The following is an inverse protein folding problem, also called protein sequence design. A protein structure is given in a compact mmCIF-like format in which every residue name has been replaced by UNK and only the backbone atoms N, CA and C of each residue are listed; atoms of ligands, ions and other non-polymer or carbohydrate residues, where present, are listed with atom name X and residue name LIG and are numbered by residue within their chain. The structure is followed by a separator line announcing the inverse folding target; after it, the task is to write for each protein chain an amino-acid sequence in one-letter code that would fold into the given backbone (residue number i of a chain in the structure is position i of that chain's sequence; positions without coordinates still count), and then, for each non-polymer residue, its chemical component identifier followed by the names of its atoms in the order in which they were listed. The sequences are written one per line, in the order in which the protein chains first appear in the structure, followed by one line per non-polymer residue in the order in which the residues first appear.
data_IF_603956399290
#
_entry.id   IF_603956399290
#
_cell.length_a   1.000
_cell.length_b   1.000
_cell.length_c   1.000
_cell.angle_alpha   90.00
_cell.angle_beta   90.00
_cell.angle_gamma   90.00
#
_symmetry.space_group_name_H-M   'P 1'
#
loop_
_entity.id
_entity.type
_entity.pdbx_description
1 polymer ?
#
# COMPACT_ATOMS: atom_id res chain seq x y z
N UNK A 1 56.26 10.76 2.57
CA UNK A 1 54.66 11.12 2.63
C UNK A 1 54.19 11.56 3.75
N UNK A 2 53.58 12.84 3.85
CA UNK A 2 53.69 13.18 5.06
C UNK A 2 52.17 12.32 6.28
N UNK A 3 52.73 12.37 7.69
CA UNK A 3 51.53 12.31 8.34
C UNK A 3 50.13 13.00 8.69
N UNK A 4 50.77 14.36 8.13
CA UNK A 4 48.93 14.93 7.90
C UNK A 4 48.33 15.00 6.66
N UNK A 5 49.36 14.78 5.43
CA UNK A 5 48.41 14.17 4.68
C UNK A 5 47.43 12.61 4.92
N UNK A 6 47.97 12.07 5.47
CA UNK A 6 47.22 10.94 5.42
C UNK A 6 46.21 10.74 6.87
N UNK A 7 46.27 11.83 8.04
CA UNK A 7 45.28 11.80 8.77
C UNK A 7 44.29 13.26 8.05
N UNK A 8 44.37 13.90 7.44
CA UNK A 8 43.38 14.33 6.17
C UNK A 8 42.67 13.54 5.29
N UNK A 9 43.45 12.17 4.87
CA UNK A 9 42.87 11.72 3.82
C UNK A 9 41.51 10.42 4.78
N UNK A 10 42.09 10.26 6.16
CA UNK A 10 41.13 9.49 6.65
C UNK A 10 39.84 10.60 7.68
N UNK A 11 39.90 11.65 7.67
CA UNK A 11 39.26 12.31 8.01
C UNK A 11 38.19 13.10 6.76
N UNK A 12 38.60 13.15 6.21
CA UNK A 12 37.73 12.90 4.72
C UNK A 12 37.08 11.86 4.27
N UNK A 13 37.58 10.73 4.47
CA UNK A 13 36.52 9.42 4.29
C UNK A 13 35.83 9.03 5.61
N UNK A 14 35.96 9.75 6.59
CA UNK A 14 34.86 9.25 7.72
C UNK A 14 33.86 10.56 6.88
N UNK A 15 34.04 11.88 6.50
CA UNK A 15 32.92 12.67 6.40
C UNK A 15 32.18 12.40 5.46
N UNK A 16 32.97 11.46 4.17
CA UNK A 16 31.85 10.86 3.66
C UNK A 16 30.77 9.54 3.49
N UNK A 17 31.53 8.90 4.77
CA UNK A 17 30.18 7.65 5.08
C UNK A 17 29.50 8.08 5.55
N UNK A 18 29.30 9.74 6.29
CA UNK A 18 28.05 10.09 7.11
C UNK A 18 27.07 10.82 5.92
N UNK A 19 27.03 10.65 4.85
CA UNK A 19 26.21 11.31 3.87
C UNK A 19 25.39 10.28 2.87
N UNK A 20 25.90 8.84 3.30
CA UNK A 20 24.59 7.68 2.94
C UNK A 20 23.36 7.10 3.22
N UNK A 21 23.41 7.86 4.65
CA UNK A 21 22.55 6.84 5.92
C UNK A 21 21.56 8.24 5.95
N UNK A 22 21.72 9.43 5.55
CA UNK A 22 19.60 10.18 5.40
C UNK A 22 19.09 9.90 4.59
N UNK A 23 18.45 8.05 5.06
CA UNK A 23 17.16 7.75 5.38
C UNK A 23 15.93 8.48 5.13
N UNK A 24 15.54 9.69 4.53
CA UNK A 24 14.28 10.13 4.53
C UNK A 24 13.16 9.42 4.46
N UNK A 25 12.62 9.49 6.36
CA UNK A 25 11.66 9.30 6.52
C UNK A 25 10.51 9.76 5.89
N UNK A 26 10.04 9.44 4.22
CA UNK A 26 9.24 10.54 3.92
C UNK A 26 7.82 9.93 4.07
N UNK A 27 7.39 10.10 5.51
CA UNK A 27 5.79 9.96 5.38
C UNK A 27 4.56 10.42 4.53
N UNK A 28 4.72 10.91 3.72
CA UNK A 28 4.04 11.33 2.60
C UNK A 28 4.74 11.17 0.74
N UNK A 29 4.20 10.22 -0.05
CA UNK A 29 4.84 9.72 -1.42
C UNK A 29 4.09 8.55 -1.71
N UNK A 30 4.87 8.81 -3.44
CA UNK A 30 5.20 7.22 -3.80
C UNK A 30 5.86 6.27 -3.01
N UNK A 31 5.41 5.36 -2.62
CA UNK A 31 6.44 4.01 -2.05
C UNK A 31 6.66 2.96 -3.20
N UNK A 32 5.14 2.93 -3.90
CA UNK A 32 5.59 1.98 -5.05
C UNK A 32 5.00 2.36 -6.01
N UNK A 33 5.16 2.49 -7.56
CA UNK A 33 4.29 2.80 -8.12
C UNK A 33 3.39 1.85 -8.78
N UNK A 34 2.17 1.92 -9.50
CA UNK A 34 1.43 0.62 -10.16
C UNK A 34 1.86 -0.44 -10.97
N UNK A 35 3.06 0.06 -11.64
CA UNK A 35 3.79 -0.70 -12.71
C UNK A 35 4.29 -1.19 -12.14
N UNK A 36 5.40 -0.81 -10.94
CA UNK A 36 6.19 -1.75 -9.88
C UNK A 36 5.41 -2.62 -8.79
N UNK A 37 4.44 -2.61 -8.49
CA UNK A 37 3.69 -3.84 -7.98
C UNK A 37 3.03 -5.35 -8.70
N UNK A 38 2.26 -4.25 -9.76
CA UNK A 38 1.80 -5.39 -10.64
C UNK A 38 2.58 -5.83 -11.40
N UNK A 39 4.38 -5.70 -11.39
CA UNK A 39 5.27 -6.34 -11.79
C UNK A 39 5.65 -7.21 -10.87
N UNK A 40 5.50 -6.76 -9.53
CA UNK A 40 5.47 -7.93 -8.43
C UNK A 40 4.53 -8.83 -8.42
N UNK A 41 3.80 -8.84 -8.76
CA UNK A 41 2.89 -9.60 -8.64
C UNK A 41 2.53 -10.63 -9.84
N UNK A 42 3.13 -10.26 -11.26
CA UNK A 42 2.74 -11.25 -12.64
C UNK A 42 4.03 -11.36 -13.23
N UNK A 43 4.74 -10.77 -12.59
CA UNK A 43 6.24 -10.61 -13.62
C UNK A 43 6.27 -10.00 -14.72
N UNK A 44 6.75 -10.26 -15.53
CA UNK A 44 7.14 -9.51 -16.97
C UNK A 44 5.65 -9.65 -17.44
N UNK A 45 4.97 -10.61 -17.47
CA UNK A 45 3.74 -10.89 -18.01
C UNK A 45 2.81 -10.42 -17.28
N UNK A 46 2.50 -8.75 -17.41
CA UNK A 46 1.30 -8.31 -16.67
C UNK A 46 0.28 -8.21 -17.28
N UNK A 47 -1.00 -8.98 -16.78
CA UNK A 47 -2.59 -9.38 -17.33
C UNK A 47 -3.25 -8.21 -18.02
N UNK A 48 -4.20 -8.04 -19.06
CA UNK A 48 -4.86 -7.04 -19.58
C UNK A 48 -5.82 -6.21 -18.13
N UNK A 49 -6.07 -5.20 -18.46
CA UNK A 49 -6.35 -4.21 -17.44
C UNK A 49 -8.07 -4.69 -17.49
N UNK A 50 -9.00 -5.09 -16.79
CA UNK A 50 -10.37 -5.43 -16.40
C UNK A 50 -11.24 -4.72 -15.84
N UNK A 51 -12.25 -4.48 -16.06
CA UNK A 51 -13.06 -2.99 -14.77
C UNK A 51 -14.67 -3.49 -14.26
N UNK A 52 -14.97 -3.71 -13.42
CA UNK A 52 -15.94 -4.56 -13.02
C UNK A 52 -17.01 -2.50 -12.99
N UNK A 53 -18.17 -2.93 -13.65
CA UNK A 53 -18.85 -1.49 -13.69
C UNK A 53 -19.76 -1.75 -12.16
N UNK A 54 -19.76 -0.48 -11.83
CA UNK A 54 -20.44 -0.74 -10.15
C UNK A 54 -22.23 -0.20 -10.91
N UNK A 55 -23.00 -1.42 -11.22
CA UNK A 55 -24.48 -0.91 -11.02
C UNK A 55 -25.35 -1.49 -9.92
N UNK A 56 -26.69 -0.92 -9.83
CA UNK A 56 -27.02 -0.96 -8.61
C UNK A 56 -26.69 -2.34 -7.45
N UNK A 57 -26.60 -3.15 -8.13
CA UNK A 57 -26.36 -4.18 -6.77
C UNK A 57 -25.00 -4.07 -6.34
N UNK A 58 -24.04 -4.36 -7.34
CA UNK A 58 -22.51 -4.20 -6.77
C UNK A 58 -21.81 -2.93 -6.42
N UNK A 59 -22.80 -1.80 -6.78
CA UNK A 59 -22.80 -0.49 -5.63
C UNK A 59 -23.15 -0.64 -4.65
N UNK A 60 -24.56 -1.01 -4.30
CA UNK A 60 -24.92 -1.29 -2.75
C UNK A 60 -23.92 -2.02 -2.01
N UNK A 61 -23.50 -3.28 -2.90
CA UNK A 61 -22.65 -4.57 -1.48
C UNK A 61 -21.10 -3.68 -1.14
N UNK A 62 -20.54 -2.40 -2.47
CA UNK A 62 -19.52 -1.89 -2.62
C UNK A 62 -19.82 -0.41 -1.06
N UNK A 63 -20.54 0.01 -1.13
CA UNK A 63 -21.10 0.87 -0.11
C UNK A 63 -21.39 0.58 1.22
N UNK A 64 -21.30 -0.58 1.64
CA UNK A 64 -22.22 -1.41 2.54
C UNK A 64 -20.63 -1.59 3.07
N UNK A 65 -19.61 -2.39 2.06
CA UNK A 65 -18.27 -2.61 3.13
C UNK A 65 -17.72 -1.35 3.41
N UNK A 66 -18.13 -0.18 2.29
CA UNK A 66 -17.33 1.19 2.71
C UNK A 66 -18.01 2.12 3.58
N UNK A 67 -19.25 1.55 3.86
CA UNK A 67 -19.96 2.85 4.95
C UNK A 67 -20.29 4.03 4.32
N UNK A 68 -19.74 4.30 3.12
CA UNK A 68 -20.64 5.67 2.75
C UNK A 68 -20.55 5.26 1.11
N UNK A 69 -21.06 6.76 0.66
CA UNK A 69 -21.23 6.22 -0.82
C UNK A 69 -20.00 6.55 -1.83
N UNK A 70 -19.90 5.66 -2.87
CA UNK A 70 -18.70 5.27 -3.88
C UNK A 70 -19.18 6.22 -4.96
N UNK A 71 -18.20 7.31 -5.49
CA UNK A 71 -18.09 8.03 -6.52
C UNK A 71 -18.10 7.40 -7.87
N UNK A 72 -17.14 6.40 -7.57
CA UNK A 72 -16.67 5.68 -8.70
C UNK A 72 -17.83 4.77 -10.16
N UNK A 73 -17.55 4.97 -11.28
CA UNK A 73 -18.40 4.12 -11.88
C UNK A 73 -18.15 2.73 -12.08
N UNK A 74 -16.88 2.56 -11.78
CA UNK A 74 -16.05 1.42 -12.12
C UNK A 74 -15.04 1.25 -10.86
N UNK A 75 -14.27 -0.21 -10.92
CA UNK A 75 -13.24 -0.20 -10.29
C UNK A 75 -12.88 -1.47 -10.86
N UNK A 76 -11.30 -1.02 -11.36
CA UNK A 76 -10.15 -1.75 -11.71
C UNK A 76 -9.50 -2.60 -11.59
N UNK A 77 -9.28 -4.02 -12.32
CA UNK A 77 -8.18 -5.39 -11.68
C UNK A 77 -7.88 -6.13 -12.81
N UNK A 78 -6.96 -6.73 -12.11
CA UNK A 78 -5.98 -7.49 -13.27
C UNK A 78 -5.88 -8.85 -12.53
N UNK A 79 -6.37 -10.13 -13.47
CA UNK A 79 -6.46 -11.53 -13.18
C UNK A 79 -5.69 -12.28 -14.18
N UNK A 80 -5.12 -13.45 -13.48
CA UNK A 80 -4.42 -14.45 -14.26
C UNK A 80 -3.86 -15.40 -12.96
N UNK A 81 -3.87 -16.60 -13.54
CA UNK A 81 -3.31 -17.85 -12.77
C UNK A 81 -4.26 -18.04 -11.08
N UNK A 82 -5.86 -17.70 -10.94
CA UNK A 82 -6.46 -17.80 -10.33
C UNK A 82 -6.15 -16.90 -9.19
N UNK A 83 -5.16 -15.45 -9.17
CA UNK A 83 -4.73 -14.31 -8.62
C UNK A 83 -5.58 -13.15 -9.72
N UNK A 84 -5.87 -12.46 -8.18
CA UNK A 84 -5.98 -10.80 -8.83
C UNK A 84 -5.73 -9.89 -7.72
N UNK A 85 -5.04 -8.65 -8.55
CA UNK A 85 -4.52 -7.25 -7.98
C UNK A 85 -5.41 -6.13 -8.52
N UNK A 86 -6.01 -5.52 -7.51
CA UNK A 86 -6.36 -4.56 -7.18
C UNK A 86 -6.00 -3.76 -6.85
N UNK A 87 -5.90 -2.03 -7.33
CA UNK A 87 -5.52 -0.74 -7.13
C UNK A 87 -6.39 0.04 -6.81
N UNK A 88 -6.32 0.34 -5.77
CA UNK A 88 -7.89 0.64 -4.76
C UNK A 88 -7.65 2.35 -4.07
N UNK A 89 -8.42 3.32 -4.56
CA UNK A 89 -7.93 4.15 -3.28
C UNK A 89 -9.37 4.88 -2.65
N UNK A 90 -8.98 4.88 -0.76
CA UNK A 90 -9.55 5.32 -0.03
C UNK A 90 -9.30 6.51 0.85
N UNK A 91 -10.54 7.40 1.01
CA UNK A 91 -9.95 8.59 1.76
C UNK A 91 -9.56 8.47 3.07
N UNK A 92 -8.41 8.25 3.32
CA UNK A 92 -7.97 8.55 5.06
C UNK A 92 -8.32 9.93 5.80
N UNK A 93 -7.82 10.90 6.14
CA UNK A 93 -8.10 11.57 6.80
C UNK A 93 -8.46 12.91 5.69
N UNK A 94 -7.86 13.09 5.08
CA UNK A 94 -8.06 14.60 3.96
C UNK A 94 -7.75 14.43 2.44
N UNK A 95 -7.04 13.14 2.44
CA UNK A 95 -6.55 12.53 0.98
C UNK A 95 -6.72 11.41 0.79
N UNK A 96 -6.76 11.23 -0.33
CA UNK A 96 -6.92 9.54 -0.87
C UNK A 96 -5.21 9.28 -0.64
N UNK A 97 -5.53 7.71 0.15
CA UNK A 97 -4.12 6.76 0.01
C UNK A 97 -4.75 5.69 -1.10
N UNK A 98 -3.59 5.13 -1.52
CA UNK A 98 -3.26 4.23 -2.74
C UNK A 98 -2.95 2.87 -2.20
N UNK A 99 -3.81 1.93 -2.55
CA UNK A 99 -3.36 0.58 -1.67
C UNK A 99 -3.18 -0.53 -3.04
N UNK A 100 -2.47 -1.38 -3.05
CA UNK A 100 -2.66 -2.46 -3.65
C UNK A 100 -2.33 -3.56 -2.91
N UNK A 101 -3.83 -4.18 -3.39
CA UNK A 101 -4.46 -5.81 -3.01
C UNK A 101 -4.40 -6.98 -4.04
N UNK A 102 -4.00 -8.16 -3.34
CA UNK A 102 -3.50 -8.94 -4.32
C UNK A 102 -5.04 -10.57 -3.49
N UNK A 103 -5.50 -10.92 -4.48
CA UNK A 103 -6.18 -12.13 -3.67
C UNK A 103 -5.89 -13.41 -4.70
N UNK A 104 -6.07 -14.46 -3.88
CA UNK A 104 -6.05 -15.79 -4.80
C UNK A 104 -6.57 -16.68 -3.87
N UNK A 105 -7.41 -17.28 -4.30
CA UNK A 105 -8.29 -18.11 -3.36
C UNK A 105 -9.46 -17.71 -2.47
N UNK A 106 -9.48 -16.69 -2.69
CA UNK A 106 -10.38 -16.07 -1.85
C UNK A 106 -9.54 -15.36 -0.42
N UNK A 107 -8.73 -15.64 -0.64
CA UNK A 107 -7.80 -14.86 0.32
C UNK A 107 -6.84 -13.78 0.56
N UNK A 108 -6.54 -12.69 1.01
CA UNK A 108 -6.16 -11.98 0.81
C UNK A 108 -4.45 -12.56 0.89
N UNK A 109 -3.82 -12.19 -0.10
CA UNK A 109 -2.01 -12.53 -0.48
C UNK A 109 -1.14 -11.67 0.01
N UNK A 110 -1.44 -10.66 0.02
CA UNK A 110 -0.89 -9.23 0.08
C UNK A 110 -1.38 -7.75 -0.16
N UNK A 111 -1.16 -6.99 0.84
CA UNK A 111 -1.74 -5.86 1.07
C UNK A 111 -0.56 -4.86 1.54
N UNK A 112 -0.22 -3.79 0.53
CA UNK A 112 0.33 -2.67 0.57
C UNK A 112 -0.14 -1.80 0.46
N UNK A 113 0.59 -0.44 0.87
CA UNK A 113 0.14 1.02 0.66
C UNK A 113 1.21 1.32 -0.74
N UNK A 114 0.57 1.77 -1.77
CA UNK A 114 1.44 2.15 -2.65
C UNK A 114 1.63 3.99 -2.74
N UNK A 115 0.70 4.98 -2.12
CA UNK A 115 0.80 5.99 -2.07
C UNK A 115 -0.03 6.56 -1.12
N UNK A 116 0.48 7.17 -0.44
CA UNK A 116 0.14 8.12 1.13
C UNK A 116 0.55 9.57 0.90
N UNK A 117 -0.75 10.40 0.83
CA UNK A 117 -1.07 11.93 0.39
C UNK A 117 -1.06 12.63 2.04
N UNK A 118 -1.19 11.88 3.00
CA UNK A 118 -1.77 12.40 4.43
C UNK A 118 -0.07 12.80 5.11
N UNK A 119 -0.61 13.47 5.92
CA UNK A 119 0.32 13.96 6.71
C UNK A 119 1.00 12.88 8.30
N UNK A 120 -0.51 12.34 8.35
CA UNK A 120 0.03 11.81 9.54
C UNK A 120 -0.57 9.97 9.27
N UNK A 121 -0.58 9.10 10.06
CA UNK A 121 -1.08 7.79 10.14
C UNK A 121 -0.10 7.07 8.92
N UNK A 122 1.26 7.33 8.51
CA UNK A 122 1.95 6.56 7.56
C UNK A 122 2.37 5.02 8.04
N UNK A 123 2.43 4.98 9.46
CA UNK A 123 2.44 3.96 9.94
C UNK A 123 2.22 2.87 9.37
N UNK A 124 0.90 3.02 8.81
CA UNK A 124 0.26 1.87 7.88
C UNK A 124 0.68 1.22 6.69
N UNK A 125 1.57 1.65 6.29
CA UNK A 125 2.71 1.49 5.19
C UNK A 125 3.84 -0.18 6.22
N UNK A 126 3.76 0.00 6.96
CA UNK A 126 5.15 -1.31 7.51
C UNK A 126 4.34 -2.53 7.55
N UNK A 127 5.12 -3.37 7.34
CA UNK A 127 4.54 -4.82 7.83
C UNK A 127 4.37 -5.48 8.65
N UNK A 128 4.40 -4.34 9.71
CA UNK A 128 3.37 -4.99 11.26
C UNK A 128 2.22 -4.50 11.04
N UNK A 129 1.37 -3.66 10.38
CA UNK A 129 0.38 -3.57 10.13
C UNK A 129 -0.68 -4.02 8.87
N UNK A 130 0.57 -4.45 7.44
CA UNK A 130 0.37 -5.02 6.62
C UNK A 130 0.16 -6.52 6.31
N UNK A 131 1.12 -6.93 7.42
CA UNK A 131 0.34 -8.49 7.56
C UNK A 131 -0.88 -9.10 8.17
N UNK A 132 -1.42 -8.19 8.89
CA UNK A 132 -2.91 -8.73 9.15
C UNK A 132 -3.61 -9.29 8.45
N UNK A 133 -3.56 -8.46 7.49
CA UNK A 133 -4.42 -8.96 6.37
C UNK A 133 -4.18 -10.03 5.21
N UNK A 134 -2.86 -10.67 5.31
CA UNK A 134 -2.64 -11.74 4.52
C UNK A 134 -3.49 -13.09 5.25
N UNK A 135 -4.43 -14.01 4.26
CA UNK A 135 -4.94 -14.65 5.08
C UNK A 135 -5.90 -14.59 5.29
N UNK A 136 -6.73 -13.12 5.49
CA UNK A 136 -7.69 -12.54 5.36
C UNK A 136 -8.88 -12.88 4.52
N UNK A 137 -10.28 -13.40 4.41
CA UNK A 137 -11.20 -13.46 3.74
C UNK A 137 -12.25 -12.54 4.28
N UNK A 138 -13.78 -12.28 3.33
CA UNK A 138 -14.85 -11.86 3.41
C UNK A 138 -15.73 -12.38 4.69
N UNK A 139 -15.89 -12.47 5.49
CA UNK A 139 -17.27 -13.19 6.21
C UNK A 139 -18.68 -11.88 5.99
N UNK A 140 -19.19 -11.99 4.74
CA UNK A 140 -20.33 -11.04 5.01
C UNK A 140 -20.11 -9.98 4.31
N UNK A 141 -19.57 -8.85 4.46
CA UNK A 141 -19.49 -7.47 4.17
C UNK A 141 -18.03 -7.14 5.29
N UNK A 142 -17.58 -8.06 6.29
CA UNK A 142 -16.30 -7.96 6.76
C UNK A 142 -15.50 -8.86 6.61
N UNK A 143 -13.99 -8.34 7.14
CA UNK A 143 -12.91 -9.48 7.18
C UNK A 143 -13.47 -10.72 8.37
N UNK A 144 -12.34 -11.59 7.88
CA UNK A 144 -13.14 -12.87 9.27
C UNK A 144 -12.10 -12.41 10.39
N UNK A 145 -11.62 -11.71 10.21
CA UNK A 145 -10.70 -11.33 11.62
C UNK A 145 -10.60 -9.76 12.11
N UNK A 146 -10.65 -9.32 13.28
CA UNK A 146 -10.22 -7.65 13.62
C UNK A 146 -8.78 -7.68 13.19
N UNK A 147 -8.49 -6.78 12.73
CA UNK A 147 -7.09 -5.47 12.16
C UNK A 147 -7.31 -4.83 13.69
N UNK A 148 -5.57 -5.01 13.61
CA UNK A 148 -5.28 -4.28 15.22
C UNK A 148 -4.56 -2.96 14.85
N UNK A 149 -5.37 -1.79 15.49
CA UNK A 149 -5.33 -0.20 14.58
C UNK A 149 -3.59 0.26 15.12
N UNK A 150 -3.76 1.43 14.48
CA UNK A 150 -1.77 1.98 14.62
C UNK A 150 -2.68 3.00 15.53
N UNK A 151 -1.66 3.46 16.52
CA UNK A 151 -2.03 5.17 17.21
C UNK A 151 -1.58 5.86 16.87
N UNK A 152 -2.33 7.01 16.89
CA UNK A 152 -2.24 7.81 15.78
C UNK A 152 -2.99 7.59 14.09
N UNK A 153 -3.07 6.44 13.94
CA UNK A 153 -3.47 6.82 12.45
C UNK A 153 -4.50 5.94 12.29
N UNK A 154 -5.79 6.67 12.97
CA UNK A 154 -7.55 5.22 13.34
C UNK A 154 -7.71 5.39 12.31
N UNK A 155 -8.22 6.72 11.03
CA UNK A 155 -8.50 7.04 9.76
C UNK A 155 -7.90 6.66 8.82
N UNK A 156 -6.56 6.06 8.70
CA UNK A 156 -5.52 5.41 7.97
C UNK A 156 -6.20 4.30 7.84
N UNK A 157 -6.03 3.60 9.31
CA UNK A 157 -6.40 2.21 9.41
C UNK A 157 -7.61 1.88 9.20
N UNK A 158 -9.32 2.74 8.94
CA UNK A 158 -10.26 2.68 8.91
C UNK A 158 -10.18 2.72 6.57
N UNK A 159 -9.75 3.27 6.31
CA UNK A 159 -9.20 3.42 5.08
C UNK A 159 -8.88 2.13 4.74
N UNK A 160 -7.93 1.42 4.94
CA UNK A 160 -7.50 -0.45 4.55
C UNK A 160 -8.64 -1.34 5.16
N UNK A 161 -9.58 -0.93 5.78
CA UNK A 161 -10.45 -2.72 6.74
C UNK A 161 -11.90 -1.87 6.34
#
# INVERSE_FOLDING_TARGET
MSYYLQAALIFFALIAVNIVYGGSAHAKGVYQTEEAFLHDVFGDNVPQKQSILLRSDVRESVEKILNHPYAGLKIVYWEQNNQSAWILEEIGKEHPITFGIVVANGKIKTAKVLEFREIRGWEIKYPAFTRQFIGASLRGYDLDRSIDGVSGATLSVWAMT
#
